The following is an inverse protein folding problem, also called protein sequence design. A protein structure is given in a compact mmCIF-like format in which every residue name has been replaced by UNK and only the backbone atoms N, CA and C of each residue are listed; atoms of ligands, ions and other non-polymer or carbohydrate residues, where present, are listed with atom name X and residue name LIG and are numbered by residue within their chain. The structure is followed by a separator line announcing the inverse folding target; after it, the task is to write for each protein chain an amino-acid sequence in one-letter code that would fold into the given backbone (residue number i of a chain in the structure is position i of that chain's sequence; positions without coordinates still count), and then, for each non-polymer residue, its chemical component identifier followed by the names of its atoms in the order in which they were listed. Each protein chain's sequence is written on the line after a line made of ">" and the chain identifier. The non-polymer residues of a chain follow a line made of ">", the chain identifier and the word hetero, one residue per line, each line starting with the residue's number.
data_IF_564717568280
#
_entry.id   IF_564717568280
#
_cell.length_a   1.000
_cell.length_b   1.000
_cell.length_c   1.000
_cell.angle_alpha   90.00
_cell.angle_beta   90.00
_cell.angle_gamma   90.00
#
_symmetry.space_group_name_H-M   'P 1'
#
loop_
_entity.id
_entity.type
_entity.pdbx_description
1 polymer ?
#
# COMPACT_ATOMS: atom_id res chain seq x y z
N UNK A 1 4.48 -25.16 8.39
CA UNK A 1 4.44 -25.82 6.50
C UNK A 1 3.60 -25.44 5.97
N UNK A 2 2.91 -24.36 5.50
CA UNK A 2 2.11 -23.68 4.91
C UNK A 2 1.89 -23.91 3.32
N UNK A 3 0.87 -24.73 3.19
CA UNK A 3 0.07 -25.31 1.67
C UNK A 3 -0.96 -24.47 1.03
N UNK A 4 -0.21 -22.84 0.29
CA UNK A 4 -1.13 -22.43 -0.39
C UNK A 4 -2.24 -22.92 -1.46
N UNK A 5 -3.45 -23.02 -1.32
CA UNK A 5 -4.45 -23.50 -2.05
C UNK A 5 -4.03 -22.32 -3.07
N UNK A 6 -4.13 -22.59 -4.50
CA UNK A 6 -4.58 -21.66 -5.16
C UNK A 6 -6.63 -21.54 -5.67
N UNK A 7 -6.47 -20.29 -5.28
CA UNK A 7 -8.19 -20.40 -6.44
C UNK A 7 -8.53 -19.19 -6.72
N UNK A 8 -8.86 -18.56 -7.61
CA UNK A 8 -9.88 -17.65 -8.61
C UNK A 8 -10.26 -16.65 -7.67
N UNK A 9 -9.24 -15.10 -7.96
CA UNK A 9 -9.94 -13.70 -7.78
C UNK A 9 -10.71 -13.45 -9.22
N UNK A 10 -11.69 -12.60 -8.71
CA UNK A 10 -13.30 -11.98 -9.11
C UNK A 10 -12.83 -11.77 -10.80
N UNK A 11 -14.00 -12.19 -11.31
CA UNK A 11 -13.90 -11.79 -12.95
C UNK A 11 -14.17 -10.47 -13.09
N UNK A 12 -13.44 -9.22 -13.17
CA UNK A 12 -13.68 -8.18 -13.62
C UNK A 12 -13.85 -7.92 -15.34
N UNK A 13 -14.45 -7.76 -16.33
CA UNK A 13 -14.15 -7.60 -17.51
C UNK A 13 -12.95 -7.13 -18.06
N UNK A 14 -11.79 -7.88 -17.41
CA UNK A 14 -10.34 -7.03 -18.12
C UNK A 14 -10.45 -7.63 -19.49
N UNK A 15 -10.15 -5.67 -19.82
CA UNK A 15 -9.31 -6.53 -21.62
C UNK A 15 -8.27 -7.61 -21.09
N UNK A 16 -8.33 -9.08 -21.53
CA UNK A 16 -7.67 -9.93 -21.54
C UNK A 16 -5.70 -9.36 -21.67
N UNK A 17 -5.07 -9.67 -20.67
CA UNK A 17 -3.85 -8.91 -20.32
C UNK A 17 -2.86 -9.49 -21.49
N UNK A 18 -2.54 -8.53 -22.84
CA UNK A 18 -1.38 -9.31 -23.73
C UNK A 18 -0.40 -8.53 -23.52
N UNK A 19 0.20 -10.05 -22.75
CA UNK A 19 2.00 -9.69 -22.66
C UNK A 19 2.75 -10.05 -23.46
N UNK A 20 3.52 -9.24 -24.08
CA UNK A 20 4.69 -9.42 -24.88
C UNK A 20 5.84 -10.36 -24.37
N UNK A 21 6.54 -11.12 -25.24
CA UNK A 21 7.57 -11.91 -24.99
C UNK A 21 8.16 -11.46 -24.04
N UNK A 22 8.87 -11.91 -22.96
CA UNK A 22 10.09 -11.74 -21.65
C UNK A 22 10.50 -10.46 -22.05
N UNK A 23 9.97 -9.00 -22.05
CA UNK A 23 10.89 -8.33 -21.98
C UNK A 23 12.40 -8.84 -20.64
N UNK A 24 13.64 -9.05 -21.28
CA UNK A 24 14.73 -9.04 -21.05
C UNK A 24 15.16 -8.19 -19.29
N UNK A 25 14.79 -8.51 -17.92
CA UNK A 25 15.14 -8.04 -17.31
C UNK A 25 16.48 -7.90 -16.78
N UNK A 26 16.97 -7.03 -17.23
CA UNK A 26 18.25 -6.31 -17.09
C UNK A 26 18.32 -5.37 -15.75
N UNK A 27 18.48 -6.45 -14.40
CA UNK A 27 18.50 -5.62 -13.02
C UNK A 27 19.96 -4.85 -13.38
N UNK A 28 19.84 -3.47 -13.27
CA UNK A 28 20.66 -2.48 -13.21
C UNK A 28 21.72 -2.11 -11.95
N UNK A 29 22.67 -2.05 -11.42
CA UNK A 29 22.72 -1.91 -10.48
C UNK A 29 22.60 -0.57 -10.29
N UNK A 30 22.29 -0.35 -8.87
CA UNK A 30 21.41 0.88 -8.35
C UNK A 30 22.02 2.27 -9.21
N UNK A 31 21.82 2.86 -9.89
CA UNK A 31 22.66 4.31 -10.30
C UNK A 31 21.24 5.14 -10.52
N UNK A 32 20.66 5.15 -9.57
CA UNK A 32 19.82 6.35 -9.18
C UNK A 32 20.66 7.77 -8.88
N UNK A 33 20.12 8.93 -9.56
CA UNK A 33 20.66 10.42 -9.18
C UNK A 33 19.79 10.52 -8.02
N UNK A 34 20.93 10.57 -7.25
CA UNK A 34 20.49 11.60 -5.92
C UNK A 34 19.14 11.88 -5.43
N UNK A 35 18.47 11.24 -5.61
CA UNK A 35 16.79 11.78 -5.10
C UNK A 35 16.29 10.20 -4.47
N UNK A 36 15.88 10.43 -3.02
CA UNK A 36 15.42 9.25 -2.29
C UNK A 36 14.47 8.68 -2.95
N UNK A 37 14.34 7.32 -2.66
CA UNK A 37 13.08 6.37 -3.56
C UNK A 37 11.42 7.04 -2.28
N UNK A 38 10.50 7.00 -3.40
CA UNK A 38 9.61 7.33 -2.66
C UNK A 38 8.51 6.05 -2.43
N UNK A 39 8.48 6.02 -0.84
CA UNK A 39 7.80 4.32 -0.72
C UNK A 39 6.25 4.66 -0.67
N UNK A 40 5.77 3.64 -1.50
CA UNK A 40 4.30 2.81 -1.98
C UNK A 40 3.87 2.55 -1.12
N UNK A 41 4.08 1.64 -0.17
CA UNK A 41 3.22 0.70 1.22
C UNK A 41 2.46 0.11 0.49
N UNK A 42 3.34 -0.90 -1.24
CA UNK A 42 2.24 -1.78 -1.45
C UNK A 42 1.03 -1.47 -1.89
N UNK A 43 0.38 -0.84 -2.98
CA UNK A 43 -0.62 -0.05 -3.24
C UNK A 43 -0.71 -1.07 -4.66
N UNK A 44 -2.17 -1.44 -4.71
CA UNK A 44 -2.98 -2.35 -5.42
C UNK A 44 -3.32 -1.72 -6.12
N UNK A 45 -3.22 -1.41 -7.52
CA UNK A 45 -4.19 -1.06 -8.48
C UNK A 45 -3.67 -1.73 -9.88
N UNK A 46 -4.16 -1.30 -11.36
CA UNK A 46 -4.17 -1.62 -12.27
C UNK A 46 -3.47 -0.81 -13.27
N UNK A 47 -2.51 -1.04 -14.61
CA UNK A 47 -1.90 0.05 -15.30
C UNK A 47 -2.34 -0.27 -16.80
N UNK A 48 -2.67 -0.30 -17.50
CA UNK A 48 -2.51 0.40 -19.02
C UNK A 48 -1.09 0.61 -19.36
N UNK A 49 0.04 -0.05 -20.12
CA UNK A 49 1.26 0.01 -20.19
C UNK A 49 1.69 0.16 -21.80
N UNK A 50 2.13 0.67 -22.32
CA UNK A 50 3.18 0.77 -23.91
C UNK A 50 4.56 0.62 -23.62
N UNK A 51 4.65 -0.68 -24.20
CA UNK A 51 6.04 -0.91 -23.79
C UNK A 51 7.02 0.05 -25.21
N UNK A 52 8.23 -0.61 -25.05
CA UNK A 52 9.28 0.31 -26.58
C UNK A 52 8.81 0.27 -27.75
N UNK A 53 7.80 -0.67 -28.36
CA UNK A 53 7.55 -1.18 -29.67
C UNK A 53 6.35 -0.83 -29.69
N UNK A 54 5.20 0.35 -28.93
CA UNK A 54 3.89 0.36 -29.19
C UNK A 54 3.00 -0.55 -28.29
N UNK A 55 3.05 -1.19 -27.69
CA UNK A 55 2.28 -2.24 -27.16
C UNK A 55 1.71 -2.36 -26.35
N UNK A 56 0.32 -2.25 -25.95
CA UNK A 56 -0.34 -2.03 -25.02
C UNK A 56 -0.76 -3.46 -24.19
N UNK A 57 0.16 -3.12 -23.20
CA UNK A 57 -0.75 -4.19 -22.02
C UNK A 57 -1.20 -3.99 -20.78
N UNK A 58 -2.44 -4.59 -20.27
CA UNK A 58 -3.06 -4.36 -19.01
C UNK A 58 -1.89 -5.27 -17.87
N UNK A 59 -1.88 -4.58 -16.97
CA UNK A 59 -1.47 -5.54 -15.95
C UNK A 59 -1.51 -4.78 -14.49
N UNK A 60 -2.18 -5.95 -13.42
CA UNK A 60 -2.46 -5.52 -11.89
C UNK A 60 -1.72 -5.54 -11.42
N UNK A 61 -0.69 -4.36 -10.46
CA UNK A 61 0.64 -4.05 -10.40
C UNK A 61 0.29 -3.48 -8.69
N UNK A 62 1.45 -4.71 -7.44
CA UNK A 62 1.47 -3.69 -6.19
C UNK A 62 2.61 -2.96 -6.61
N UNK A 63 2.04 -1.72 -5.80
CA UNK A 63 3.06 -0.86 -6.51
C UNK A 63 4.48 -0.46 -5.27
N UNK A 64 5.65 -0.63 -5.10
CA UNK A 64 6.09 -0.61 -3.80
C UNK A 64 6.88 0.94 -3.32
N UNK A 65 7.71 1.00 -4.35
CA UNK A 65 7.90 2.58 -4.53
C UNK A 65 8.32 3.31 -5.83
N UNK A 66 9.17 4.69 -6.01
CA UNK A 66 9.26 5.46 -6.91
C UNK A 66 10.74 5.49 -6.98
N UNK A 67 11.32 5.56 -7.90
CA UNK A 67 12.77 5.78 -7.81
C UNK A 67 12.93 6.69 -9.43
N UNK A 68 14.30 6.80 -9.60
CA UNK A 68 14.72 8.14 -10.40
C UNK A 68 15.59 7.00 -11.69
N UNK A 69 15.85 7.07 -12.88
CA UNK A 69 17.02 6.47 -13.69
C UNK A 69 17.80 7.66 -13.41
N UNK A 70 18.99 7.52 -14.51
CA UNK A 70 20.10 8.28 -14.77
C UNK A 70 19.35 9.66 -15.61
N UNK A 71 18.58 9.28 -16.41
CA UNK A 71 17.83 10.47 -17.12
C UNK A 71 16.79 11.28 -16.02
N UNK A 72 16.78 11.04 -15.19
CA UNK A 72 15.69 11.53 -13.87
C UNK A 72 14.51 11.03 -14.53
N UNK A 73 14.22 9.94 -15.48
CA UNK A 73 12.89 8.96 -15.38
C UNK A 73 12.28 8.46 -14.56
N UNK A 74 11.19 8.85 -13.87
CA UNK A 74 10.14 8.23 -12.64
C UNK A 74 9.95 6.61 -13.14
N UNK A 75 10.44 6.11 -12.59
CA UNK A 75 9.95 4.30 -12.35
C UNK A 75 9.40 3.53 -11.38
N UNK A 76 8.16 3.42 -11.71
CA UNK A 76 7.18 2.56 -10.50
C UNK A 76 7.92 0.98 -10.83
N UNK A 77 8.33 1.16 -9.08
CA UNK A 77 9.01 -0.97 -8.70
C UNK A 77 7.78 -1.00 -8.26
N UNK A 78 7.12 -2.31 -9.00
CA UNK A 78 6.40 -2.29 -8.60
C UNK A 78 6.43 -4.41 -8.58
N UNK A 79 5.85 -5.14 -7.94
CA UNK A 79 5.26 -6.50 -8.53
C UNK A 79 4.18 -6.87 -9.25
N UNK A 80 4.44 -7.52 -10.30
CA UNK A 80 3.57 -7.54 -11.55
C UNK A 80 2.81 -8.69 -11.37
N UNK A 81 1.71 -8.80 -10.84
CA UNK A 81 0.84 -10.04 -10.80
C UNK A 81 0.92 -10.98 -12.11
N UNK A 82 0.60 -10.55 -13.43
CA UNK A 82 0.52 -11.16 -14.38
C UNK A 82 1.92 -11.95 -14.66
N UNK A 83 2.85 -11.82 -13.93
CA UNK A 83 4.39 -12.36 -13.97
C UNK A 83 4.65 -12.68 -12.99
N UNK A 84 4.30 -12.43 -12.09
CA UNK A 84 4.74 -13.26 -10.53
C UNK A 84 6.03 -12.51 -10.03
N UNK A 85 6.43 -11.54 -10.63
CA UNK A 85 7.82 -10.99 -10.33
C UNK A 85 7.82 -9.67 -10.33
N UNK A 86 8.81 -8.96 -9.78
CA UNK A 86 9.20 -7.19 -9.73
C UNK A 86 10.09 -7.10 -10.99
N UNK A 87 9.19 -5.63 -11.51
CA UNK A 87 9.31 -5.19 -12.55
C UNK A 87 9.32 -3.57 -12.21
N UNK A 88 9.84 -3.02 -13.33
CA UNK A 88 10.03 -1.17 -13.37
C UNK A 88 9.64 -1.18 -14.20
N UNK A 89 8.20 -0.10 -13.81
CA UNK A 89 7.51 0.66 -15.08
C UNK A 89 7.95 2.01 -15.71
N UNK A 90 8.45 2.40 -16.58
CA UNK A 90 8.50 3.87 -16.90
C UNK A 90 7.15 4.63 -16.79
N UNK A 91 7.23 5.53 -15.90
CA UNK A 91 5.66 6.03 -15.57
C UNK A 91 4.95 6.81 -16.82
N UNK A 92 6.21 7.16 -17.65
CA UNK A 92 6.20 7.26 -18.92
C UNK A 92 5.56 6.81 -19.63
N UNK A 93 4.91 5.65 -19.44
CA UNK A 93 4.44 5.06 -20.59
C UNK A 93 3.22 4.07 -19.91
N UNK A 94 2.60 4.38 -19.01
CA UNK A 94 1.58 4.31 -18.10
C UNK A 94 0.12 4.82 -19.11
N UNK A 95 -0.44 4.48 -19.88
CA UNK A 95 -1.16 4.83 -20.43
C UNK A 95 -2.67 5.65 -19.65
N UNK A 96 -2.93 4.29 -19.04
CA UNK A 96 -4.36 4.22 -18.16
C UNK A 96 -3.71 3.62 -16.98
N UNK A 97 -4.60 4.13 -15.70
CA UNK A 97 -4.84 3.26 -14.35
C UNK A 97 -6.19 2.55 -14.30
N UNK A 98 -6.34 1.66 -13.74
CA UNK A 98 -7.53 1.18 -12.88
C UNK A 98 -7.39 0.76 -11.51
N UNK A 99 -8.74 1.08 -11.18
CA UNK A 99 -9.04 1.19 -9.58
C UNK A 99 -9.37 -0.72 -9.29
N UNK A 100 -8.48 -0.76 -8.74
CA UNK A 100 -8.84 -2.75 -8.37
C UNK A 100 -10.20 -2.94 -7.18
N UNK A 101 -10.41 -2.36 -7.04
CA UNK A 101 -11.75 -2.16 -6.55
C UNK A 101 -13.03 -1.92 -6.85
N UNK A 102 -12.89 -0.76 -7.47
CA UNK A 102 -13.95 -0.16 -8.42
C UNK A 102 -14.29 -1.00 -10.08
N UNK A 103 -12.91 -1.04 -10.35
CA UNK A 103 -12.58 -1.85 -12.22
C UNK A 103 -12.72 -0.49 -13.17
N UNK A 104 -12.81 0.59 -12.45
CA UNK A 104 -12.85 2.09 -13.51
C UNK A 104 -11.74 2.30 -13.41
N UNK A 105 -11.55 2.41 -15.22
CA UNK A 105 -10.47 3.02 -15.59
C UNK A 105 -10.51 4.57 -15.32
N UNK A 106 -9.29 5.49 -15.31
CA UNK A 106 -8.76 7.10 -14.93
C UNK A 106 -7.88 6.81 -16.12
N UNK A 107 -7.78 8.18 -16.20
CA UNK A 107 -6.52 8.80 -16.98
C UNK A 107 -5.02 8.73 -15.49
N UNK A 108 -3.64 8.15 -16.58
CA UNK A 108 -2.98 7.81 -15.31
C UNK A 108 -2.44 8.62 -14.74
N UNK A 109 -2.47 9.81 -14.91
CA UNK A 109 -1.80 11.15 -14.20
C UNK A 109 -2.56 11.79 -13.27
N UNK A 110 -3.79 11.45 -13.22
CA UNK A 110 -5.13 11.98 -12.53
C UNK A 110 -4.76 11.05 -11.57
N UNK A 111 -5.03 9.60 -12.00
CA UNK A 111 -4.80 8.72 -10.75
C UNK A 111 -3.95 8.36 -9.85
N UNK A 112 -2.63 8.64 -10.81
CA UNK A 112 -1.31 8.74 -10.33
C UNK A 112 -0.65 9.58 -8.89
N UNK A 113 -1.47 10.85 -9.10
CA UNK A 113 -1.58 11.78 -8.42
C UNK A 113 -2.39 11.73 -7.29
N UNK A 114 -3.64 10.92 -7.40
CA UNK A 114 -4.56 10.58 -6.33
C UNK A 114 -3.92 9.09 -5.11
N UNK A 115 -3.59 8.68 -6.25
CA UNK A 115 -3.27 7.14 -5.35
C UNK A 115 -1.78 7.12 -4.71
N UNK A 116 -1.19 7.82 -5.49
CA UNK A 116 0.49 7.64 -4.65
C UNK A 116 1.02 8.94 -4.91
N UNK A 117 0.23 10.51 -4.73
CA UNK A 117 1.09 11.46 -4.53
C UNK A 117 1.95 11.81 -5.94
N UNK A 118 1.98 11.18 -6.66
CA UNK A 118 3.02 11.60 -7.87
C UNK A 118 2.40 12.20 -8.89
N UNK A 119 3.39 13.66 -8.93
CA UNK A 119 2.77 14.11 -10.69
C UNK A 119 4.38 14.41 -11.61
N UNK A 120 4.41 13.87 -12.75
CA UNK A 120 5.42 14.25 -13.58
C UNK A 120 5.27 15.55 -13.57
N UNK A 121 4.86 16.33 -13.43
CA UNK A 121 4.99 17.83 -13.79
C UNK A 121 5.57 18.64 -12.69
N UNK A 122 4.67 18.42 -11.82
CA UNK A 122 5.40 19.11 -10.18
C UNK A 122 7.00 18.71 -9.79
N UNK A 123 7.37 17.42 -10.50
CA UNK A 123 8.55 17.10 -10.05
C UNK A 123 9.71 18.04 -10.86
N UNK A 124 9.14 18.84 -11.85
CA UNK A 124 10.10 19.75 -12.54
C UNK A 124 9.45 21.22 -11.98
N UNK A 125 9.13 21.57 -11.40
CA UNK A 125 8.21 22.97 -11.05
C UNK A 125 7.43 23.17 -9.60
N UNK A 126 7.99 23.24 -8.53
CA UNK A 126 7.65 23.81 -7.52
C UNK A 126 7.77 23.26 -5.97
N UNK A 127 8.18 23.44 -5.03
CA UNK A 127 7.58 23.50 -3.17
C UNK A 127 6.83 23.58 -3.16
N UNK A 128 5.73 22.46 -3.48
CA UNK A 128 3.79 22.21 -3.26
C UNK A 128 4.86 21.60 -1.74
N UNK A 129 4.23 22.65 -0.74
CA UNK A 129 4.05 22.08 0.53
C UNK A 129 3.34 21.45 1.25
N UNK A 130 2.03 20.93 0.29
CA UNK A 130 1.45 20.11 0.91
C UNK A 130 1.35 18.56 0.02
N UNK A 131 2.81 18.42 -0.77
CA UNK A 131 3.24 17.40 -1.34
C UNK A 131 3.87 16.82 -0.11
N UNK A 132 4.84 17.64 0.97
CA UNK A 132 5.83 17.09 1.38
C UNK A 132 5.03 16.99 2.74
N UNK A 133 3.77 17.78 3.23
CA UNK A 133 3.02 17.33 4.29
C UNK A 133 2.76 15.79 4.39
N UNK A 134 2.02 15.71 3.26
CA UNK A 134 1.67 14.27 3.17
C UNK A 134 2.12 13.65 2.97
N UNK A 135 3.50 13.63 2.31
CA UNK A 135 4.73 12.09 2.70
C UNK A 135 4.97 12.28 3.96
N UNK A 136 5.66 13.00 4.53
CA UNK A 136 5.59 13.21 6.04
C UNK A 136 4.17 12.34 6.79
N UNK A 137 3.30 12.68 6.67
CA UNK A 137 1.66 11.91 7.00
C UNK A 137 2.01 10.55 7.09
N UNK A 138 2.32 9.97 5.47
CA UNK A 138 1.88 8.60 5.08
C UNK A 138 3.44 8.26 5.86
N UNK A 139 4.65 8.72 5.80
CA UNK A 139 5.73 8.11 6.39
C UNK A 139 5.71 7.83 8.29
N UNK A 140 4.40 8.14 8.63
CA UNK A 140 4.14 8.76 9.72
C UNK A 140 3.31 7.51 10.29
N UNK A 141 1.91 7.17 9.32
CA UNK A 141 0.98 6.19 9.36
C UNK A 141 0.87 4.77 9.33
N UNK A 142 2.01 4.35 8.54
CA UNK A 142 3.10 3.69 7.40
C UNK A 142 2.94 2.43 8.29
N UNK A 143 3.59 1.85 9.38
CA UNK A 143 4.11 1.24 9.84
C UNK A 143 2.43 0.80 10.63
N UNK A 144 1.29 1.67 11.00
CA UNK A 144 -0.01 1.27 11.31
C UNK A 144 -1.21 0.80 10.10
N UNK A 145 -0.86 1.61 9.12
CA UNK A 145 -1.81 0.69 8.02
C UNK A 145 -1.35 -0.40 7.14
N UNK A 146 -0.16 -0.56 7.33
CA UNK A 146 0.70 -1.97 6.86
C UNK A 146 0.21 -3.24 7.64
N UNK A 147 0.53 -2.78 8.95
CA UNK A 147 -0.05 -4.39 10.37
C UNK A 147 -1.66 -4.46 10.04
N UNK A 148 -2.50 -3.04 10.44
CA UNK A 148 -3.34 -3.11 10.29
C UNK A 148 -4.29 -4.04 8.97
N UNK A 149 -3.45 -3.37 8.15
CA UNK A 149 -4.23 -3.47 6.60
C UNK A 149 -3.77 -5.02 6.16
N UNK A 150 -2.40 -5.53 7.30
CA UNK A 150 -2.27 -7.15 7.34
C UNK A 150 -3.66 -8.01 7.80
N UNK A 151 -3.51 -7.13 8.92
CA UNK A 151 -4.76 -7.81 9.83
C UNK A 151 -6.10 -8.06 9.57
N UNK A 152 -6.75 -7.37 8.27
CA UNK A 152 -8.24 -7.13 8.01
C UNK A 152 -8.08 -7.67 6.58
N UNK A 153 -6.93 -8.46 5.92
CA UNK A 153 -6.78 -9.09 5.40
C UNK A 153 -6.89 -10.63 5.59
N UNK A 154 -7.17 -10.96 6.62
CA UNK A 154 -6.80 -12.47 6.91
C UNK A 154 -8.17 -13.46 6.17
N UNK A 155 -9.11 -12.58 5.55
CA UNK A 155 -10.08 -13.45 4.81
C UNK A 155 -10.16 -12.41 3.46
N UNK A 156 -8.95 -11.63 2.94
CA UNK A 156 -8.79 -11.10 1.90
C UNK A 156 -9.72 -10.00 0.77
N UNK A 157 -10.40 -9.43 1.75
CA UNK A 157 -10.66 -8.45 1.52
C UNK A 157 -11.01 -7.35 2.81
N UNK A 158 -10.98 -6.12 2.94
CA UNK A 158 -11.05 -4.96 3.99
C UNK A 158 -12.72 -4.65 3.92
N UNK A 159 -13.55 -4.78 4.88
CA UNK A 159 -14.36 -4.61 5.07
C UNK A 159 -14.85 -3.02 5.29
N UNK A 160 -15.57 -2.54 4.83
CA UNK A 160 -16.21 -0.61 5.14
C UNK A 160 -16.02 -0.03 6.26
N UNK A 161 -16.37 -1.21 7.75
CA UNK A 161 -16.12 -0.85 9.02
C UNK A 161 -14.82 -0.93 9.57
N UNK A 162 -13.94 -1.75 8.89
CA UNK A 162 -12.54 -2.04 9.39
C UNK A 162 -12.12 -0.35 8.91
N UNK A 163 -12.23 -0.81 7.89
CA UNK A 163 -11.55 0.54 6.84
C UNK A 163 -11.56 1.54 7.71
N UNK A 164 -12.97 1.67 8.36
CA UNK A 164 -13.15 3.45 9.39
C UNK A 164 -12.20 3.29 10.27
N UNK A 165 -12.24 1.96 11.03
CA UNK A 165 -11.46 2.13 12.25
C UNK A 165 -10.01 2.26 12.31
N UNK A 166 -9.40 1.77 11.05
CA UNK A 166 -8.10 2.25 10.71
C UNK A 166 -7.62 3.05 10.36
N UNK A 167 -8.73 4.17 9.39
CA UNK A 167 -8.50 4.80 9.34
C UNK A 167 -8.85 6.57 10.93
N UNK A 168 -9.65 6.25 11.51
CA UNK A 168 -9.48 6.86 12.81
C UNK A 168 -8.26 6.43 13.25
N UNK A 169 -7.74 5.63 13.47
CA UNK A 169 -6.72 5.15 14.32
C UNK A 169 -5.56 6.11 13.90
N UNK A 170 -5.08 5.98 12.42
CA UNK A 170 -4.05 6.56 11.78
C UNK A 170 -4.54 8.06 11.79
N UNK A 171 -5.61 8.82 11.45
CA UNK A 171 -5.95 10.29 11.96
C UNK A 171 -5.12 10.41 13.67
N UNK A 172 -5.78 10.10 14.33
CA UNK A 172 -4.94 10.12 15.89
C UNK A 172 -3.65 10.02 15.64
N UNK A 173 -3.07 9.08 14.68
CA UNK A 173 -1.20 9.19 14.83
C UNK A 173 -1.28 10.25 14.56
N UNK A 174 -1.85 11.17 13.49
CA UNK A 174 -1.43 12.10 12.56
C UNK A 174 -2.27 13.57 13.18
N UNK A 175 -2.97 13.70 14.20
CA UNK A 175 -3.64 14.65 14.91
C UNK A 175 -2.81 15.60 14.79
N UNK A 176 -1.52 15.84 15.28
CA UNK A 176 -0.54 17.09 15.11
C UNK A 176 -0.11 17.63 13.75
N UNK A 177 -0.59 17.27 12.67
CA UNK A 177 -0.82 17.77 11.38
C UNK A 177 -1.98 18.80 11.06
N UNK A 178 -3.08 18.73 11.61
CA UNK A 178 -4.15 19.29 10.95
C UNK A 178 -4.53 19.16 9.57
N UNK A 179 -5.28 17.94 9.38
CA UNK A 179 -5.20 17.53 8.17
C UNK A 179 -7.28 18.54 7.44
N UNK A 180 -6.69 18.54 5.79
CA UNK A 180 -8.16 19.03 5.43
C UNK A 180 -9.28 17.68 5.12
N UNK A 181 -10.02 18.07 4.61
CA UNK A 181 -10.99 16.83 4.00
C UNK A 181 -10.50 16.22 2.80
N UNK A 182 -9.63 17.01 2.17
CA UNK A 182 -8.94 16.17 1.04
C UNK A 182 -8.21 15.66 1.39
N UNK A 183 -7.10 16.19 2.26
CA UNK A 183 -6.26 14.91 2.75
C UNK A 183 -6.76 13.65 3.99
N UNK A 184 -7.65 13.98 4.36
CA UNK A 184 -8.13 12.97 4.95
C UNK A 184 -8.91 11.95 4.31
N UNK A 185 -9.56 12.26 2.62
CA UNK A 185 -9.72 11.25 1.89
C UNK A 185 -8.69 10.91 1.10
N UNK A 186 -7.74 11.20 0.81
CA UNK A 186 -5.98 10.66 0.58
C UNK A 186 -6.09 9.58 1.72
N UNK A 187 -5.70 9.60 2.96
CA UNK A 187 -5.99 8.88 3.79
C UNK A 187 -6.61 7.76 3.76
N UNK A 188 -8.10 7.98 3.59
CA UNK A 188 -8.85 6.70 2.82
C UNK A 188 -8.50 5.64 2.02
N UNK A 189 -8.33 6.47 1.08
CA UNK A 189 -8.04 5.65 -0.41
C UNK A 189 -6.53 4.86 -0.15
N UNK A 190 -5.63 5.60 0.64
CA UNK A 190 -4.49 4.57 1.05
C UNK A 190 -4.60 3.71 1.80
N UNK A 191 -5.62 3.71 2.47
CA UNK A 191 -5.77 2.37 3.28
C UNK A 191 -6.45 1.49 2.79
N UNK A 192 -7.42 1.61 2.06
CA UNK A 192 -8.26 0.67 1.45
C UNK A 192 -7.21 -0.01 0.18
N UNK A 193 -6.42 0.35 -0.18
CA UNK A 193 -5.57 -0.19 -1.34
C UNK A 193 -4.43 -0.96 -0.96
N UNK A 194 -3.67 -0.80 0.34
CA UNK A 194 -2.73 -1.31 0.95
C UNK A 194 -2.51 -2.51 0.53
N UNK A 195 -1.87 -3.34 -0.03
CA UNK A 195 -2.03 -5.04 -0.02
C UNK A 195 -0.12 -5.27 0.71
N UNK A 196 0.04 -5.49 1.87
CA UNK A 196 0.76 -6.13 2.91
C UNK A 196 1.54 -6.91 2.15
N UNK A 197 3.14 -7.08 2.20
CA UNK A 197 3.77 -8.40 1.73
C UNK A 197 4.10 -8.91 2.98
N UNK A 198 5.02 -9.70 3.32
CA UNK A 198 5.73 -10.15 4.22
C UNK A 198 6.87 -9.33 4.91
N UNK A 199 7.86 -9.18 3.57
CA UNK A 199 8.83 -7.39 4.17
C UNK A 199 8.44 -6.77 4.49
N UNK A 200 7.01 -5.71 4.08
CA UNK A 200 6.70 -4.72 4.71
C UNK A 200 6.01 -5.36 6.27
N UNK A 201 5.46 -6.17 6.46
CA UNK A 201 4.97 -6.15 7.68
C UNK A 201 6.49 -6.70 8.56
N UNK A 202 6.86 -7.04 8.15
CA UNK A 202 8.23 -7.09 9.19
C UNK A 202 8.57 -6.04 9.03
N UNK A 203 8.96 -5.06 8.63
CA UNK A 203 9.53 -3.45 8.43
C UNK A 203 8.69 -2.84 9.61
N UNK A 204 7.56 -2.91 9.28
CA UNK A 204 6.40 -2.20 9.99
C UNK A 204 6.49 -2.72 11.10
N UNK A 205 6.93 -4.05 12.19
CA UNK A 205 6.90 -4.77 13.02
C UNK A 205 8.05 -4.23 14.22
N UNK A 206 9.32 -4.03 13.29
CA UNK A 206 10.74 -3.53 13.43
C UNK A 206 10.13 -1.87 13.75
N UNK A 207 9.77 -0.78 12.98
CA UNK A 207 9.11 0.34 13.33
C UNK A 207 8.91 0.56 14.44
N UNK A 208 7.46 -0.36 14.42
CA UNK A 208 6.49 0.17 15.76
C UNK A 208 7.25 -0.35 16.91
N UNK A 209 7.83 -1.23 17.01
CA UNK A 209 8.54 -2.03 18.24
C UNK A 209 9.69 -0.92 18.80
N UNK A 210 9.93 0.21 18.17
CA UNK A 210 11.12 0.91 18.85
C UNK A 210 10.45 2.86 19.05
N UNK A 211 9.01 2.34 18.78
CA UNK A 211 7.98 3.44 19.29
C UNK A 211 7.68 3.34 21.19
N UNK A 212 7.77 4.58 21.69
CA UNK A 212 6.90 4.38 22.74
C UNK A 212 5.99 3.84 23.41
N UNK A 213 5.67 2.92 24.50
CA UNK A 213 4.70 1.79 24.54
C UNK A 213 3.73 2.51 25.01
N UNK A 214 3.08 3.61 25.21
CA UNK A 214 1.62 4.10 24.99
C UNK A 214 1.35 3.85 23.56
N UNK A 215 2.11 4.62 22.23
CA UNK A 215 1.78 4.52 21.28
C UNK A 215 1.53 2.64 20.93
N UNK A 216 2.29 2.07 20.68
CA UNK A 216 2.45 0.46 21.31
C UNK A 216 0.46 0.06 21.18
N UNK A 217 0.68 0.52 23.02
CA UNK A 217 -0.81 0.01 23.12
C UNK A 217 -1.82 0.66 22.71
N UNK A 218 -1.63 2.27 22.20
CA UNK A 218 -2.95 2.58 21.04
C UNK A 218 -2.92 1.71 19.87
N UNK A 219 -2.19 1.33 19.61
CA UNK A 219 -2.17 0.68 18.17
C UNK A 219 -2.93 -0.85 18.59
N UNK A 220 -2.52 -1.48 19.39
CA UNK A 220 -3.32 -2.90 19.78
C UNK A 220 -4.92 -2.68 20.20
N UNK A 221 -4.82 -1.45 20.62
CA UNK A 221 -6.31 -1.00 21.37
C UNK A 221 -7.15 -1.06 19.72
N UNK A 222 -6.34 -0.31 18.84
CA UNK A 222 -6.75 0.16 17.51
C UNK A 222 -7.24 -1.59 16.98
N UNK A 223 -6.29 -1.72 16.77
CA UNK A 223 -6.22 -3.43 16.28
C UNK A 223 -7.24 -4.53 16.41
N UNK A 224 -7.46 -4.05 18.42
CA UNK A 224 -8.93 -4.92 18.49
C UNK A 224 -10.22 -4.11 18.19
N UNK A 225 -10.37 -3.78 17.50
CA UNK A 225 -11.28 -1.98 17.06
C UNK A 225 -11.50 -2.28 15.92
N UNK A 226 -10.33 -3.05 14.78
CA UNK A 226 -10.50 -3.58 13.58
C UNK A 226 -11.43 -4.45 13.83
N UNK A 227 -10.52 -5.60 14.44
CA UNK A 227 -10.82 -6.94 14.47
C UNK A 227 -12.36 -7.55 14.71
N UNK A 228 -13.16 -6.15 16.23
CA UNK A 228 -14.34 -6.26 16.15
C UNK A 228 -15.04 -5.09 15.17
N UNK A 229 -14.68 -4.59 14.35
CA UNK A 229 -15.27 -3.71 13.43
C UNK A 229 -17.14 -3.91 13.15
N UNK A 230 -16.81 -4.99 12.07
CA UNK A 230 -18.22 -5.94 11.41
C UNK A 230 -18.72 -6.57 12.19
N UNK A 231 -18.42 -6.94 13.80
CA UNK A 231 -19.33 -8.23 14.64
C UNK A 231 -18.84 -9.29 14.35
N UNK A 232 -18.56 -10.04 13.32
CA UNK A 232 -17.91 -11.14 13.38
C UNK A 232 -16.42 -11.43 13.50
N UNK A 233 -16.09 -11.51 14.81
CA UNK A 233 -14.52 -11.91 15.26
C UNK A 233 -14.66 -13.20 14.57
N UNK A 234 -13.30 -14.09 13.37
CA UNK A 234 -12.85 -14.95 13.34
C UNK A 234 -11.63 -15.77 13.78
N UNK A 235 -11.55 -16.77 14.05
CA UNK A 235 -10.62 -17.43 14.84
C UNK A 235 -9.26 -16.95 14.29
N UNK A 236 -8.82 -16.68 12.84
CA UNK A 236 -7.18 -16.28 12.58
C UNK A 236 -7.71 -15.21 12.78
N UNK A 237 -8.37 -14.24 12.78
CA UNK A 237 -8.20 -12.96 12.97
C UNK A 237 -7.86 -12.53 14.85
N UNK A 238 -8.13 -13.47 15.47
CA UNK A 238 -7.76 -13.59 17.04
C UNK A 238 -6.66 -13.65 17.35
N UNK A 239 -6.35 -14.84 16.52
CA UNK A 239 -4.50 -15.75 16.90
C UNK A 239 -3.54 -14.64 15.77
N UNK A 240 -3.93 -13.78 14.89
CA UNK A 240 -3.25 -13.20 14.19
C UNK A 240 -2.85 -11.58 15.30
N UNK A 241 -3.90 -11.53 15.96
CA UNK A 241 -4.29 -10.20 16.76
C UNK A 241 -3.48 -10.57 17.93
N UNK A 242 -3.06 -11.69 18.59
CA UNK A 242 -2.53 -12.44 20.12
C UNK A 242 -0.86 -12.77 19.49
N UNK A 243 -0.61 -13.00 18.16
CA UNK A 243 0.61 -12.91 17.63
C UNK A 243 1.43 -11.41 17.59
N UNK A 244 0.62 -10.79 17.26
CA UNK A 244 0.83 -9.47 17.01
C UNK A 244 1.04 -8.71 18.17
N UNK A 245 0.27 -8.86 19.39
CA UNK A 245 0.41 -8.57 20.61
C UNK A 245 1.42 -8.59 21.20
N UNK A 246 1.81 -9.98 21.38
CA UNK A 246 3.24 -10.82 21.94
C UNK A 246 4.06 -10.34 21.09
N UNK A 247 4.34 -10.09 19.67
CA UNK A 247 5.45 -10.01 18.91
C UNK A 247 5.80 -8.69 19.15
N UNK A 248 4.64 -6.71 19.82
CA UNK A 248 4.92 -6.22 20.31
C UNK A 248 5.22 -5.69 21.18
N UNK A 249 5.27 -6.35 22.92
CA UNK A 249 4.44 -6.20 23.84
C UNK A 249 5.19 -7.41 24.74
N UNK A 250 5.04 -8.64 24.52
CA UNK A 250 5.85 -9.70 25.22
C UNK A 250 4.66 -10.07 25.90
N UNK A 251 3.20 -9.60 25.49
CA UNK A 251 2.04 -10.37 26.23
C UNK A 251 0.87 -10.60 25.27
N UNK A 252 0.04 -11.45 25.49
CA UNK A 252 -1.20 -11.66 25.06
C UNK A 252 -2.37 -10.70 25.15
N UNK A 253 -3.04 -11.12 24.13
CA UNK A 253 -4.37 -9.46 23.78
C UNK A 253 -5.00 -9.43 25.44
N UNK A 254 -5.72 -10.61 25.80
CA UNK A 254 -6.32 -10.84 27.43
C UNK A 254 -5.78 -10.28 28.27
N UNK A 255 -4.54 -10.26 28.14
CA UNK A 255 -3.36 -9.44 29.09
C UNK A 255 -3.21 -7.84 29.26
N UNK A 256 -3.65 -7.14 28.21
CA UNK A 256 -3.14 -6.19 27.92
C UNK A 256 -4.93 -5.15 27.62
N UNK A 257 -6.03 -5.99 27.60
CA UNK A 257 -7.67 -5.74 27.49
C UNK A 257 -8.38 -6.46 28.36
N UNK A 258 -8.03 -6.58 29.86
CA UNK A 258 -9.07 -6.99 30.70
C UNK A 258 -10.60 -6.95 30.40
N UNK A 259 -11.52 -7.43 29.90
CA UNK A 259 -12.48 -7.35 29.88
C UNK A 259 -13.64 -6.52 30.74
#
# INVERSE_FOLDING_TARGET
>A
MLHVFERDLPSVSARPARLPDADGMVVTPDTSIGRDAVSLEDQYFGIVYEDSDGFESTRAVIARKIKFNRDGIPLLCAFCCEREAYREFRMDRIVECWDAETGEYAEARAFLLEVIGFDKLALAAAEDVSLEKMEHVFAMIRPHVVLLGALSKCDHYMHKAEVTEIVRHVLSVADCMSLSDDEIKRVHTRVRRVRPSPDSVDAALDELRRRPPAQVVAFIAAAVAVVKADGKVKDDEIAMLDDLALELTGLGVEDLMPG
#
